data_IF_707017426788
#
_entry.id   IF_707017426788
#
_cell.length_a   1.000
_cell.length_b   1.000
_cell.length_c   1.000
_cell.angle_alpha   90.00
_cell.angle_beta   90.00
_cell.angle_gamma   90.00
#
_symmetry.space_group_name_H-M   'P 1'
#
loop_
_entity.id
_entity.type
_entity.pdbx_description
1 polymer ?
#
# COMPACT_ATOMS: atom_id res chain seq x y z
N UNK A 1 -22.10 -6.44 -0.95
CA UNK A 1 -21.51 -7.24 -2.26
C UNK A 1 -19.92 -7.81 -2.48
N UNK A 2 -19.99 -8.57 -2.08
CA UNK A 2 -18.57 -10.00 -1.43
C UNK A 2 -18.00 -9.77 -3.36
N UNK A 3 -17.04 -9.31 -3.46
CA UNK A 3 -16.06 -9.16 -4.27
C UNK A 3 -15.36 -10.62 -4.35
N UNK A 4 -15.53 -11.37 -5.06
CA UNK A 4 -14.64 -12.65 -4.95
C UNK A 4 -13.03 -12.64 -5.18
N UNK A 5 -12.31 -12.08 -3.92
CA UNK A 5 -11.21 -11.51 -3.57
C UNK A 5 -10.12 -11.68 -4.73
N UNK A 6 -9.83 -13.30 -5.08
CA UNK A 6 -9.22 -13.77 -5.65
C UNK A 6 -8.85 -13.51 -6.88
N UNK A 7 -10.00 -13.36 -7.88
CA UNK A 7 -10.22 -13.09 -9.31
C UNK A 7 -9.28 -11.52 -9.51
N UNK A 8 -10.03 -10.55 -8.19
CA UNK A 8 -9.60 -9.23 -8.64
C UNK A 8 -8.26 -8.92 -8.38
N UNK A 9 -7.40 -9.61 -7.41
CA UNK A 9 -6.05 -9.51 -7.30
C UNK A 9 -5.34 -9.93 -8.31
N UNK A 10 -5.81 -10.89 -9.13
CA UNK A 10 -5.14 -11.72 -10.50
C UNK A 10 -5.26 -10.11 -11.55
N UNK A 11 -6.35 -9.86 -11.32
CA UNK A 11 -6.35 -8.62 -12.36
C UNK A 11 -5.49 -7.46 -12.37
N UNK A 12 -5.70 -7.21 -11.16
CA UNK A 12 -5.10 -5.80 -10.47
C UNK A 12 -3.38 -5.96 -11.04
N UNK A 13 -2.95 -7.40 -10.81
CA UNK A 13 -1.75 -8.09 -10.91
C UNK A 13 -0.88 -7.83 -12.59
N UNK A 14 -2.23 -8.26 -13.54
CA UNK A 14 -1.82 -8.32 -14.44
C UNK A 14 -2.07 -6.48 -15.53
N UNK A 15 -2.83 -6.17 -15.23
CA UNK A 15 -2.16 -4.37 -15.15
C UNK A 15 -1.33 -3.64 -14.70
N UNK A 16 -0.93 -4.12 -13.52
CA UNK A 16 0.25 -3.49 -12.86
C UNK A 16 1.25 -3.99 -13.72
N UNK A 17 1.86 -5.08 -13.91
CA UNK A 17 2.29 -5.60 -14.93
C UNK A 17 2.59 -5.03 -16.40
N UNK A 18 1.25 -4.81 -16.98
CA UNK A 18 1.07 -4.24 -17.89
C UNK A 18 1.50 -2.57 -18.08
N UNK A 19 1.89 -1.73 -16.85
CA UNK A 19 1.65 -0.58 -16.85
C UNK A 19 0.89 0.31 -16.98
N UNK A 20 -0.73 -0.34 -16.78
CA UNK A 20 -1.78 0.79 -16.71
C UNK A 20 -1.80 1.24 -15.62
N UNK A 21 -1.14 0.56 -14.45
CA UNK A 21 -1.74 0.93 -12.92
C UNK A 21 -0.38 1.85 -12.40
N UNK A 22 -0.74 3.06 -12.11
CA UNK A 22 0.78 3.96 -11.12
C UNK A 22 0.47 3.62 -9.90
N UNK A 23 0.79 2.68 -9.01
CA UNK A 23 0.90 2.84 -7.97
C UNK A 23 1.73 4.37 -6.95
N UNK A 24 0.98 4.93 -5.96
CA UNK A 24 1.42 5.92 -5.81
C UNK A 24 1.40 5.69 -3.96
N UNK A 25 2.66 5.57 -3.61
CA UNK A 25 3.58 5.49 -2.09
C UNK A 25 4.16 6.76 -1.94
N UNK A 26 3.12 7.29 -0.62
CA UNK A 26 3.34 8.74 -0.05
C UNK A 26 4.96 8.48 0.78
N UNK A 27 4.79 7.42 1.54
CA UNK A 27 5.69 6.97 2.06
C UNK A 27 6.25 5.78 3.17
N UNK A 28 7.66 5.48 2.62
CA UNK A 28 8.06 3.88 3.61
C UNK A 28 8.61 4.35 4.70
N UNK A 29 8.35 3.63 5.54
CA UNK A 29 8.55 3.26 6.98
C UNK A 29 8.91 2.15 7.70
N UNK A 30 10.13 1.97 8.11
CA UNK A 30 10.24 0.58 9.06
C UNK A 30 9.05 0.51 9.90
N UNK A 31 9.28 -1.00 10.28
CA UNK A 31 8.69 -1.55 11.69
C UNK A 31 8.56 -0.89 12.62
N UNK A 32 10.02 -0.11 13.17
CA UNK A 32 10.38 0.62 14.69
C UNK A 32 9.51 1.56 13.95
N UNK A 33 9.04 2.41 13.43
CA UNK A 33 8.62 3.81 12.94
C UNK A 33 6.74 3.59 13.05
N UNK A 34 6.14 2.47 13.14
CA UNK A 34 4.88 1.85 13.08
C UNK A 34 4.21 2.94 13.95
N UNK A 35 4.25 3.61 14.81
CA UNK A 35 4.14 4.43 15.66
C UNK A 35 3.40 6.25 14.67
N UNK A 36 4.66 6.28 14.50
CA UNK A 36 4.68 7.77 14.12
C UNK A 36 4.03 7.73 12.74
N UNK A 37 4.71 6.33 11.57
CA UNK A 37 3.57 6.14 10.25
C UNK A 37 2.61 6.38 10.64
N UNK A 38 1.89 5.67 12.18
CA UNK A 38 0.00 5.70 11.88
C UNK A 38 -0.22 6.94 12.40
N UNK A 39 0.29 7.95 13.20
CA UNK A 39 -0.10 9.01 13.52
C UNK A 39 -0.03 10.21 12.29
N UNK A 40 0.68 9.72 11.58
CA UNK A 40 1.23 10.34 10.29
C UNK A 40 0.00 10.36 9.27
N UNK A 41 -0.53 9.13 9.06
CA UNK A 41 -1.66 8.65 8.69
C UNK A 41 -2.75 9.62 9.45
N UNK A 42 -3.38 9.58 9.90
CA UNK A 42 -4.45 10.05 11.04
C UNK A 42 -4.07 11.57 10.57
N UNK A 43 -2.86 12.34 10.35
CA UNK A 43 -3.26 13.56 9.98
C UNK A 43 -4.29 13.89 8.87
N UNK A 44 -4.18 12.81 7.58
CA UNK A 44 -4.93 12.90 6.43
C UNK A 44 -4.54 14.04 5.69
N UNK A 45 -2.55 13.96 5.68
CA UNK A 45 -2.30 14.62 4.69
C UNK A 45 -1.79 13.57 3.67
N UNK A 46 -2.04 12.39 3.85
CA UNK A 46 -0.90 11.32 2.76
C UNK A 46 -1.46 11.22 1.23
N UNK A 47 -0.67 11.66 0.32
CA UNK A 47 -1.38 11.64 -1.00
C UNK A 47 -1.04 10.08 -1.36
N UNK A 48 -0.93 9.41 -1.17
CA UNK A 48 -0.75 8.05 -1.51
C UNK A 48 -0.82 7.10 -0.11
N UNK A 49 -0.60 5.36 -0.75
CA UNK A 49 -0.23 4.69 0.62
C UNK A 49 0.73 5.19 0.80
N UNK A 50 0.72 4.07 2.64
CA UNK A 50 2.07 4.12 3.60
C UNK A 50 2.27 3.22 3.77
N UNK A 51 4.05 2.89 3.26
CA UNK A 51 4.22 1.53 3.12
C UNK A 51 5.00 1.10 5.12
N UNK A 52 4.66 0.14 4.95
CA UNK A 52 5.57 -0.26 6.20
C UNK A 52 6.34 -1.69 6.10
N UNK A 53 7.67 -1.14 6.42
CA UNK A 53 8.98 -2.11 6.06
C UNK A 53 8.80 -3.43 6.80
N UNK A 54 8.82 -4.42 6.92
CA UNK A 54 9.55 -5.48 8.00
C UNK A 54 10.49 -6.43 7.17
N UNK A 55 11.64 -6.34 8.24
CA UNK A 55 12.76 -7.14 8.43
C UNK A 55 12.37 -8.44 8.11
N UNK A 56 12.53 -9.34 6.95
CA UNK A 56 12.78 -10.86 6.87
C UNK A 56 14.04 -11.05 8.19
N UNK A 57 12.91 -12.04 8.89
CA UNK A 57 13.52 -12.71 9.67
C UNK A 57 14.12 -14.02 9.06
#
# INVERSE_FOLDING_TARGET
MSVRKHKALSELRVRLEKGDLRVIVDRTCPIAELVEAHRYVDTGRRTGNVVITVPAG
#
